data_IF_215506473358
#
_entry.id   IF_215506473358
#
_cell.length_a   1.000
_cell.length_b   1.000
_cell.length_c   1.000
_cell.angle_alpha   90.00
_cell.angle_beta   90.00
_cell.angle_gamma   90.00
#
_symmetry.space_group_name_H-M   'P 1'
#
loop_
_entity.id
_entity.type
_entity.pdbx_description
1 polymer ?
#
# COMPACT_ATOMS: atom_id res chain seq x y z
N UNK A 1 0.45 9.90 9.87
CA UNK A 1 -0.09 9.25 8.65
C UNK A 1 -0.54 7.68 9.58
N UNK A 2 -2.00 7.12 9.62
CA UNK A 2 -1.83 6.24 9.80
C UNK A 2 -2.06 5.27 8.47
N UNK A 3 -0.73 4.51 8.26
CA UNK A 3 -0.50 3.57 7.33
C UNK A 3 -0.90 1.80 7.83
N UNK A 4 -1.68 1.18 7.18
CA UNK A 4 -2.09 -0.25 6.88
C UNK A 4 -1.50 -0.91 5.44
N UNK A 5 -0.51 -1.52 5.95
CA UNK A 5 -0.36 -3.05 4.89
C UNK A 5 -1.15 -3.63 4.73
N UNK A 6 -1.65 -4.24 3.85
CA UNK A 6 -2.54 -6.11 3.82
C UNK A 6 -1.32 -6.80 2.87
N UNK A 7 -1.04 -7.21 3.15
CA UNK A 7 -0.55 -8.58 1.91
C UNK A 7 -1.47 -9.77 1.92
N UNK A 8 -2.47 -9.53 0.93
CA UNK A 8 -3.25 -10.21 0.29
C UNK A 8 -2.17 -12.03 -0.08
N UNK A 9 -1.13 -11.99 -0.36
CA UNK A 9 -0.49 -12.53 -1.01
C UNK A 9 -0.27 -13.89 0.05
N UNK A 10 -0.19 -13.39 1.24
CA UNK A 10 0.61 -14.07 2.59
C UNK A 10 2.06 -14.53 2.23
N UNK A 11 2.48 -14.09 1.14
CA UNK A 11 3.95 -14.23 0.47
C UNK A 11 5.21 -12.96 -0.13
N UNK A 12 4.76 -12.48 1.03
CA UNK A 12 5.71 -11.28 0.77
C UNK A 12 6.52 -11.10 2.32
N UNK A 13 7.93 -11.10 1.87
CA UNK A 13 9.13 -11.24 3.22
C UNK A 13 8.68 -10.12 4.16
N UNK A 14 8.58 -9.89 5.28
CA UNK A 14 8.57 -9.25 6.68
C UNK A 14 9.38 -7.73 5.73
N UNK A 15 11.06 -8.01 5.55
CA UNK A 15 11.91 -6.99 5.31
C UNK A 15 11.02 -5.96 3.75
N UNK A 16 10.53 -6.43 3.08
CA UNK A 16 10.10 -6.17 2.22
C UNK A 16 8.47 -4.78 2.55
N UNK A 17 8.08 -5.33 3.47
CA UNK A 17 6.59 -4.98 4.01
C UNK A 17 7.24 -3.38 5.20
N UNK A 18 8.41 -3.92 5.16
CA UNK A 18 9.53 -2.72 6.09
C UNK A 18 9.45 -1.76 5.28
N UNK A 19 10.62 -1.83 4.43
CA UNK A 19 10.68 -1.11 3.44
C UNK A 19 9.73 -0.50 2.36
N UNK A 20 8.16 -0.80 2.25
CA UNK A 20 7.38 -0.13 2.11
C UNK A 20 6.74 0.88 2.69
N UNK A 21 6.94 0.58 3.85
CA UNK A 21 6.49 1.41 4.84
C UNK A 21 7.19 2.42 5.12
N UNK A 22 8.54 2.20 5.29
CA UNK A 22 9.82 3.45 5.24
C UNK A 22 9.92 4.58 3.90
N UNK A 23 9.27 3.45 2.72
CA UNK A 23 9.40 4.94 1.62
C UNK A 23 8.15 5.66 1.57
N UNK A 24 6.81 5.03 1.95
CA UNK A 24 5.47 5.40 2.49
C UNK A 24 5.75 6.74 3.32
N UNK A 25 6.25 6.40 4.79
CA UNK A 25 6.31 7.34 5.87
C UNK A 25 7.34 8.29 5.34
N UNK A 26 8.47 8.45 4.82
CA UNK A 26 9.28 9.05 4.00
C UNK A 26 8.63 10.01 2.79
N UNK A 27 8.06 9.32 2.37
CA UNK A 27 7.38 10.21 1.23
C UNK A 27 6.25 10.69 1.63
N UNK A 28 5.71 10.63 2.88
CA UNK A 28 4.43 11.29 3.13
C UNK A 28 4.96 12.50 4.52
N UNK A 29 5.76 12.30 4.75
CA UNK A 29 6.80 13.96 5.48
C UNK A 29 7.55 14.59 4.33
N UNK A 30 7.85 14.32 3.69
CA UNK A 30 8.61 14.96 2.45
C UNK A 30 7.52 15.55 1.88
N UNK A 31 6.33 15.57 1.24
CA UNK A 31 5.12 16.13 1.27
C UNK A 31 4.31 16.85 2.05
N UNK A 32 4.85 16.93 3.20
CA UNK A 32 4.28 17.43 4.41
C UNK A 32 2.46 16.76 4.87
N UNK A 33 2.32 15.76 4.56
CA UNK A 33 0.97 15.41 4.46
C UNK A 33 0.20 15.44 5.76
N UNK A 34 -1.06 15.32 6.10
CA UNK A 34 -1.07 16.09 7.59
C UNK A 34 -1.22 14.51 8.34
N UNK A 35 -1.18 14.76 9.80
CA UNK A 35 -0.74 13.66 10.76
C UNK A 35 -1.70 12.62 10.57
N UNK A 36 -3.17 13.65 10.18
CA UNK A 36 -4.34 12.59 10.13
C UNK A 36 -4.76 11.81 9.06
N UNK A 37 -3.18 11.95 8.22
CA UNK A 37 -3.90 11.40 6.60
C UNK A 37 -3.79 9.62 7.05
N UNK A 38 -5.14 8.86 6.68
CA UNK A 38 -5.51 7.58 6.75
C UNK A 38 -4.53 7.35 5.42
N UNK A 39 -3.61 5.62 5.06
CA UNK A 39 -3.69 5.23 3.98
C UNK A 39 -3.40 3.66 4.44
N UNK A 40 -4.12 2.98 2.89
CA UNK A 40 -3.61 1.63 3.27
C UNK A 40 -3.39 1.12 1.83
N UNK A 41 -2.69 0.09 2.17
CA UNK A 41 -2.09 -0.41 0.98
C UNK A 41 -2.02 -1.67 1.09
N UNK A 42 -2.91 -1.99 -0.09
CA UNK A 42 -2.72 -3.79 -0.66
C UNK A 42 -1.92 -4.23 -1.47
N UNK A 43 -1.27 -5.48 -1.24
CA UNK A 43 -0.24 -6.05 -1.91
C UNK A 43 -0.78 -7.39 -2.59
N UNK A 44 -1.33 -7.29 -4.06
CA UNK A 44 -1.98 -8.26 -4.37
C UNK A 44 -1.54 -8.64 -5.84
N UNK A 45 -2.08 -10.39 -6.55
CA UNK A 45 -1.27 -10.91 -7.27
C UNK A 45 -1.77 -10.08 -8.63
N UNK A 46 -1.33 -9.97 -9.45
CA UNK A 46 -1.50 -9.39 -10.97
C UNK A 46 -2.94 -9.59 -11.49
N UNK A 47 -3.69 -11.38 -11.43
CA UNK A 47 -4.77 -11.44 -11.38
C UNK A 47 -6.36 -10.48 -10.80
N UNK A 48 -6.09 -10.68 -9.43
CA UNK A 48 -6.64 -9.68 -8.43
C UNK A 48 -6.93 -8.41 -8.93
N UNK A 49 -5.54 -7.25 -8.92
CA UNK A 49 -6.28 -6.39 -9.68
C UNK A 49 -6.68 -6.17 -11.13
N UNK A 50 -6.34 -6.87 -11.95
CA UNK A 50 -6.79 -6.92 -13.43
C UNK A 50 -8.39 -7.11 -13.28
N UNK A 51 -8.67 -8.36 -12.46
CA UNK A 51 -10.47 -8.16 -12.30
C UNK A 51 -11.35 -6.44 -11.82
N UNK A 52 -10.33 -6.11 -10.64
CA UNK A 52 -11.10 -5.13 -10.09
C UNK A 52 -10.85 -3.84 -11.20
N UNK A 53 -9.80 -3.42 -11.96
CA UNK A 53 -9.90 -2.36 -12.82
C UNK A 53 -10.95 -2.82 -13.54
N UNK A 54 -10.86 -3.91 -14.41
CA UNK A 54 -12.47 -3.95 -15.26
C UNK A 54 -13.18 -3.78 -14.57
N UNK A 55 -13.84 -3.90 -13.10
CA UNK A 55 -15.13 -3.59 -12.47
C UNK A 55 -15.30 -2.27 -12.39
N UNK A 56 -13.90 -1.34 -12.17
CA UNK A 56 -14.51 -0.51 -11.51
C UNK A 56 -13.82 1.20 -12.52
N UNK A 57 -12.91 0.83 -13.47
CA UNK A 57 -11.93 1.79 -14.20
C UNK A 57 -12.29 1.54 -15.48
N UNK A 58 -13.12 0.77 -16.04
CA UNK A 58 -13.45 0.33 -17.69
C UNK A 58 -13.53 1.94 -18.44
#
# INVERSE_FOLDING_TARGET
MDLEIFDDTNSVPAEKIQLVKDVLEFSGKYLELPEDTEMSVTLMNNEQIHEINLKYRG
#
